data_IF_382574883846
#
_entry.id   IF_382574883846
#
_cell.length_a   1.000
_cell.length_b   1.000
_cell.length_c   1.000
_cell.angle_alpha   90.00
_cell.angle_beta   90.00
_cell.angle_gamma   90.00
#
_symmetry.space_group_name_H-M   'P 1'
#
loop_
_entity.id
_entity.type
_entity.pdbx_description
1 polymer ?
#
# COMPACT_ATOMS: atom_id res chain seq x y z
N UNK A 1 -11.75 5.86 22.67
CA UNK A 1 -11.15 5.70 21.35
C UNK A 1 -12.13 5.39 20.66
N UNK A 2 -12.60 6.07 18.94
CA UNK A 2 -13.63 5.50 18.08
C UNK A 2 -12.97 4.69 16.95
N UNK A 3 -14.18 3.64 16.41
CA UNK A 3 -14.10 2.61 15.91
C UNK A 3 -13.14 3.15 14.58
N UNK A 4 -13.25 4.72 14.11
CA UNK A 4 -12.56 5.26 12.96
C UNK A 4 -11.00 5.38 13.80
N UNK A 5 -10.17 5.55 14.58
CA UNK A 5 -8.96 5.87 15.14
C UNK A 5 -8.71 4.61 15.68
N UNK A 6 -9.39 3.54 15.95
CA UNK A 6 -8.57 2.49 16.81
C UNK A 6 -7.46 1.58 16.12
N UNK A 7 -8.02 1.12 14.56
CA UNK A 7 -7.66 0.50 13.60
C UNK A 7 -5.27 1.12 13.29
N UNK A 8 -5.58 2.76 12.85
CA UNK A 8 -4.37 3.36 12.80
C UNK A 8 -3.94 3.61 14.00
N UNK A 9 -4.40 3.64 15.49
CA UNK A 9 -3.67 3.71 16.44
C UNK A 9 -3.03 2.33 17.02
N UNK A 10 -3.93 1.37 16.42
CA UNK A 10 -3.14 -0.07 16.94
C UNK A 10 -1.81 -0.35 15.62
N UNK A 11 -1.86 0.29 14.93
CA UNK A 11 -0.52 -0.02 14.41
C UNK A 11 0.49 1.42 14.30
N UNK A 12 -0.14 2.12 15.65
CA UNK A 12 1.14 3.04 16.15
C UNK A 12 1.01 4.25 14.85
N UNK A 13 0.00 4.66 13.88
CA UNK A 13 0.34 5.28 13.00
C UNK A 13 -0.69 6.30 12.71
N UNK A 14 -0.54 7.61 12.51
CA UNK A 14 -1.64 8.61 12.35
C UNK A 14 -2.59 8.20 11.44
N UNK A 15 -4.16 8.63 11.57
CA UNK A 15 -4.76 8.46 10.29
C UNK A 15 -4.55 9.36 9.33
N UNK A 16 -3.90 10.37 9.23
CA UNK A 16 -3.36 10.97 7.88
C UNK A 16 -2.02 9.92 7.63
N UNK A 17 -1.59 9.54 7.93
CA UNK A 17 -0.38 8.74 7.39
C UNK A 17 -0.95 7.18 6.92
N UNK A 18 -2.21 6.81 7.32
CA UNK A 18 -2.56 5.24 7.21
C UNK A 18 -3.34 5.73 5.99
N UNK A 19 -4.08 6.67 5.65
CA UNK A 19 -5.14 7.27 4.86
C UNK A 19 -4.11 7.70 3.23
N UNK A 20 -2.73 8.47 3.92
CA UNK A 20 -1.69 8.41 2.57
C UNK A 20 -0.72 6.97 2.00
N UNK A 21 -0.79 6.46 2.91
CA UNK A 21 -0.58 4.74 2.62
C UNK A 21 -1.42 4.48 1.71
N UNK A 22 -2.67 4.04 2.29
CA UNK A 22 -3.75 3.51 1.15
C UNK A 22 -4.29 4.05 0.16
N UNK A 23 -4.32 5.52 -0.16
CA UNK A 23 -4.87 6.59 -1.16
C UNK A 23 -3.45 5.88 -2.38
N UNK A 24 -1.94 5.98 -1.72
CA UNK A 24 -1.02 6.08 -2.92
C UNK A 24 -0.59 4.26 -3.65
N UNK A 25 -1.16 3.18 -2.81
CA UNK A 25 -1.64 2.12 -3.54
C UNK A 25 -2.72 2.20 -3.93
N UNK A 26 -3.92 2.95 -3.76
CA UNK A 26 -4.97 2.85 -4.66
C UNK A 26 -4.88 3.88 -5.91
N UNK A 27 -3.62 5.09 -5.95
CA UNK A 27 -4.00 5.40 -7.33
C UNK A 27 -3.13 4.92 -7.97
N UNK A 28 -1.67 4.16 -7.50
CA UNK A 28 -1.05 3.42 -8.60
C UNK A 28 -1.87 2.25 -9.36
N UNK A 29 -2.78 1.52 -8.62
CA UNK A 29 -3.65 0.29 -9.23
C UNK A 29 -4.53 0.53 -10.50
N UNK A 30 -5.39 2.76 -9.53
CA UNK A 30 -6.05 2.89 -10.98
C UNK A 30 -5.70 3.46 -12.07
N UNK A 31 -4.26 3.75 -12.03
CA UNK A 31 -3.24 4.29 -12.98
C UNK A 31 -2.98 3.32 -13.73
N UNK A 32 -2.46 1.89 -13.15
CA UNK A 32 -2.03 0.53 -14.40
C UNK A 32 -3.53 -0.01 -15.01
N UNK A 33 -4.86 0.15 -13.68
CA UNK A 33 -5.39 -0.56 -14.49
C UNK A 33 -6.13 0.36 -16.03
N UNK A 34 -6.13 1.67 -15.85
CA UNK A 34 -6.47 2.69 -16.78
C UNK A 34 -5.56 2.55 -18.30
N UNK A 35 -4.32 2.63 -17.48
CA UNK A 35 -2.60 2.63 -18.64
C UNK A 35 -3.46 0.80 -19.68
N UNK A 36 -3.84 -0.51 -18.61
CA UNK A 36 -3.81 -1.47 -19.56
C UNK A 36 -5.52 -1.42 -20.35
N UNK A 37 -6.10 -0.22 -19.55
CA UNK A 37 -7.62 -0.48 -20.95
C UNK A 37 -7.46 0.31 -22.02
N UNK A 38 -6.63 1.65 -21.45
CA UNK A 38 -6.19 2.43 -22.87
C UNK A 38 -5.53 1.59 -23.72
N UNK A 39 -4.96 0.96 -23.81
CA UNK A 39 -3.80 -0.17 -24.56
C UNK A 39 -4.66 -1.06 -25.22
N UNK A 40 -5.56 -1.77 -24.23
CA UNK A 40 -6.27 -2.83 -24.93
C UNK A 40 -7.60 -1.99 -26.03
N UNK A 41 -7.69 -0.96 -26.01
CA UNK A 41 -8.49 -0.26 -26.77
C UNK A 41 -8.12 0.06 -27.90
N UNK A 42 -6.61 0.69 -28.07
CA UNK A 42 -5.74 1.10 -28.83
C UNK A 42 -4.45 0.18 -28.18
N UNK A 43 -3.63 -0.11 -28.97
CA UNK A 43 -2.76 -1.17 -28.87
C UNK A 43 -1.34 -0.96 -29.37
N UNK A 44 -1.34 0.82 -30.16
CA UNK A 44 -0.39 1.70 -30.07
C UNK A 44 0.00 2.42 -28.92
N UNK A 45 -1.05 2.77 -27.91
CA UNK A 45 -0.74 2.79 -27.17
C UNK A 45 0.40 2.63 -26.27
N UNK A 46 1.22 2.96 -25.67
CA UNK A 46 2.71 1.90 -24.92
C UNK A 46 1.82 2.58 -23.18
N UNK A 47 2.10 0.66 -22.30
CA UNK A 47 2.10 1.33 -21.10
C UNK A 47 3.49 2.01 -20.40
N UNK A 48 3.22 2.96 -19.89
CA UNK A 48 4.30 3.08 -19.22
C UNK A 48 5.18 2.10 -18.31
N UNK A 49 6.32 2.42 -18.10
CA UNK A 49 7.21 1.03 -17.71
C UNK A 49 6.76 1.20 -15.70
N UNK A 50 6.76 2.73 -15.64
CA UNK A 50 5.74 2.41 -14.16
C UNK A 50 4.62 1.66 -14.06
N UNK A 51 3.60 2.01 -14.70
CA UNK A 51 2.71 1.54 -14.61
C UNK A 51 2.08 -0.04 -15.43
N UNK A 52 3.07 -0.74 -15.80
CA UNK A 52 3.04 -1.97 -16.39
C UNK A 52 2.99 -3.09 -15.03
N UNK A 53 2.60 -4.46 -15.02
CA UNK A 53 2.19 -5.21 -14.44
C UNK A 53 3.47 -5.45 -13.50
N UNK A 54 4.90 -5.79 -13.64
CA UNK A 54 6.28 -6.23 -13.48
C UNK A 54 6.19 -4.78 -12.23
N UNK A 55 6.12 -3.80 -12.51
CA UNK A 55 6.45 -2.10 -11.75
C UNK A 55 5.19 -1.62 -11.20
N UNK A 56 4.25 -2.70 -10.89
CA UNK A 56 3.14 -2.39 -10.19
C UNK A 56 2.61 -3.07 -9.07
N UNK A 57 2.88 -4.58 -9.46
CA UNK A 57 3.76 -5.81 -8.59
C UNK A 57 4.39 -5.36 -7.35
N UNK A 58 5.50 -4.96 -7.76
CA UNK A 58 6.67 -4.77 -7.36
C UNK A 58 6.47 -3.54 -5.84
N UNK A 59 6.10 -3.00 -6.74
CA UNK A 59 5.42 -1.38 -6.01
C UNK A 59 4.23 -2.11 -4.68
N UNK A 60 3.58 -2.92 -5.30
CA UNK A 60 2.61 -3.42 -4.41
C UNK A 60 3.43 -4.32 -3.43
N UNK A 61 3.84 -4.62 -3.66
CA UNK A 61 5.04 -5.88 -2.34
C UNK A 61 5.57 -5.41 -1.65
N UNK A 62 6.76 -4.19 -1.76
CA UNK A 62 7.53 -3.35 -1.08
C UNK A 62 6.21 -2.31 0.16
N UNK A 63 5.04 -2.30 0.04
CA UNK A 63 4.16 -1.78 0.38
C UNK A 63 3.62 -2.68 1.59
N UNK A 64 3.27 -3.79 0.76
CA UNK A 64 2.96 -4.93 2.01
C UNK A 64 3.78 -5.47 2.72
N UNK A 65 5.15 -5.52 2.34
CA UNK A 65 6.17 -5.75 3.75
C UNK A 65 6.49 -3.99 4.87
N UNK A 66 6.21 -3.52 4.21
CA UNK A 66 6.08 -2.55 5.02
C UNK A 66 4.92 -2.46 6.01
N UNK A 67 3.86 -3.19 5.62
CA UNK A 67 2.76 -3.25 6.89
C UNK A 67 2.95 -4.14 7.98
N UNK A 68 3.20 -5.85 7.39
CA UNK A 68 3.73 -6.56 7.86
C UNK A 68 5.21 -6.35 9.24
N UNK A 69 6.11 -5.52 8.68
CA UNK A 69 7.02 -4.79 9.11
C UNK A 69 6.99 -3.87 10.71
N UNK A 70 5.71 -3.17 10.21
CA UNK A 70 5.09 -2.22 11.46
C UNK A 70 4.53 -2.86 11.90
N UNK A 71 3.54 -4.03 11.60
CA UNK A 71 2.68 -4.81 12.71
C UNK A 71 3.82 -5.99 13.54
N UNK A 72 4.45 -6.45 13.04
CA UNK A 72 5.60 -7.54 13.78
C UNK A 72 6.19 -6.55 14.45
N UNK A 73 6.59 -4.93 14.34
CA UNK A 73 7.31 -4.55 15.42
C UNK A 73 6.58 -3.68 16.70
N UNK A 74 4.97 -3.58 16.26
CA UNK A 74 3.95 -3.50 17.08
C UNK A 74 4.19 -3.65 18.57
N UNK A 75 3.59 -5.63 17.33
CA UNK A 75 3.75 -6.89 18.49
C UNK A 75 4.70 -6.90 19.24
N UNK A 76 6.20 -6.81 19.05
CA UNK A 76 7.22 -6.73 20.04
C UNK A 76 7.37 -5.74 21.01
N UNK A 77 7.21 -4.48 20.59
CA UNK A 77 6.58 -3.45 21.51
C UNK A 77 5.73 -3.40 22.68
N UNK A 78 4.55 -4.04 22.82
CA UNK A 78 3.31 -5.00 23.39
C UNK A 78 3.34 -5.85 24.56
N UNK A 79 4.91 -6.56 24.09
CA UNK A 79 4.94 -7.67 24.66
C UNK A 79 6.78 -8.21 25.02
N UNK A 80 7.31 -7.01 25.67
CA UNK A 80 8.59 -7.31 25.81
C UNK A 80 9.07 -8.77 26.10
N UNK A 81 9.74 -9.24 25.40
CA UNK A 81 10.83 -10.82 25.96
C UNK A 81 10.95 -10.95 27.71
N UNK A 82 10.76 -11.38 28.08
CA UNK A 82 10.77 -11.06 29.60
C UNK A 82 12.40 -11.37 30.09
N UNK A 83 12.97 -10.67 30.42
CA UNK A 83 14.58 -10.82 30.67
C UNK A 83 14.73 -11.23 31.83
#
# INVERSE_FOLDING_TARGET
>A
MTIFTQHPHDQGISYFEHWAFAIGIAWRLLRSVLAFAIHALFPWITIEKQLDLEATSAFLLERNDFIETAADKTADDAYPAAA
#
